data_IF_239284330895
#
_entry.id   IF_239284330895
#
_cell.length_a   1.000
_cell.length_b   1.000
_cell.length_c   1.000
_cell.angle_alpha   90.00
_cell.angle_beta   90.00
_cell.angle_gamma   90.00
#
_symmetry.space_group_name_H-M   'P 1'
#
loop_
_entity.id
_entity.type
_entity.pdbx_description
1 polymer ?
#
# COMPACT_ATOMS: atom_id res chain seq x y z
N UNK A 1 -25.03 7.04 8.83
CA UNK A 1 -25.11 5.60 8.58
C UNK A 1 -23.71 4.98 10.08
N UNK A 2 -22.72 4.94 9.64
CA UNK A 2 -21.99 4.76 10.60
C UNK A 2 -22.00 5.47 12.24
N UNK A 3 -22.51 6.12 12.24
CA UNK A 3 -22.84 7.07 13.65
C UNK A 3 -24.18 6.33 14.15
N UNK A 4 -25.19 5.47 13.27
CA UNK A 4 -26.43 4.78 13.90
C UNK A 4 -25.48 3.32 14.10
N UNK A 5 -24.72 2.85 13.42
CA UNK A 5 -24.23 1.46 13.53
C UNK A 5 -23.57 1.63 14.97
N UNK A 6 -22.80 2.42 15.10
CA UNK A 6 -21.67 3.19 16.81
C UNK A 6 -22.65 3.42 17.69
N UNK A 7 -23.16 3.90 17.51
CA UNK A 7 -24.72 4.52 18.48
C UNK A 7 -25.68 3.92 18.79
N UNK A 8 -25.69 2.56 17.95
CA UNK A 8 -26.84 1.87 18.06
C UNK A 8 -28.40 2.88 17.68
N UNK A 9 -29.10 2.78 16.71
CA UNK A 9 -30.13 3.35 16.05
C UNK A 9 -31.40 2.96 16.54
N UNK A 10 -32.66 2.96 17.61
CA UNK A 10 -33.68 2.34 17.68
C UNK A 10 -34.43 2.13 16.76
N UNK A 11 -34.41 2.83 15.69
CA UNK A 11 -35.17 2.79 14.42
C UNK A 11 -34.38 1.22 13.54
N UNK A 12 -33.26 1.30 13.77
CA UNK A 12 -32.60 0.08 13.35
C UNK A 12 -31.82 -0.49 13.92
N UNK A 13 -32.49 -1.54 15.28
CA UNK A 13 -31.50 -2.24 16.67
C UNK A 13 -30.39 -3.14 15.79
N UNK A 14 -30.94 -3.65 14.40
CA UNK A 14 -30.10 -4.70 14.06
C UNK A 14 -28.01 -4.05 13.80
N UNK A 15 -28.03 -2.85 13.48
CA UNK A 15 -27.28 -2.16 13.18
C UNK A 15 -26.33 -2.08 14.40
N UNK A 16 -26.76 -2.25 15.77
CA UNK A 16 -26.10 -1.93 16.57
C UNK A 16 -25.18 -2.90 17.19
N UNK A 17 -24.94 -4.17 16.33
CA UNK A 17 -24.89 -5.34 17.47
C UNK A 17 -23.29 -5.83 17.00
N UNK A 18 -22.47 -5.18 16.43
CA UNK A 18 -21.32 -5.11 15.96
C UNK A 18 -20.29 -4.35 16.06
N UNK A 19 -20.60 -3.66 17.30
CA UNK A 19 -20.07 -1.86 17.76
C UNK A 19 -18.70 -1.98 18.02
N UNK A 20 -17.99 -2.97 18.46
CA UNK A 20 -16.55 -3.27 19.07
C UNK A 20 -15.92 -3.20 17.31
N UNK A 21 -16.35 -4.31 16.71
CA UNK A 21 -15.65 -4.26 14.71
C UNK A 21 -15.68 -2.86 14.55
N UNK A 22 -17.14 -2.21 14.97
CA UNK A 22 -16.75 -0.86 14.11
C UNK A 22 -15.72 -0.21 14.73
N UNK A 23 -15.42 0.33 15.79
CA UNK A 23 -14.31 0.66 16.91
C UNK A 23 -13.42 0.44 16.51
N UNK A 24 -12.86 -0.64 16.16
CA UNK A 24 -11.75 -1.30 15.55
C UNK A 24 -11.30 -0.78 13.88
N UNK A 25 -12.29 -1.06 13.05
CA UNK A 25 -12.21 -0.13 11.73
C UNK A 25 -12.10 1.07 11.84
N UNK A 26 -12.70 2.16 12.85
CA UNK A 26 -12.66 3.36 12.77
C UNK A 26 -11.21 3.41 13.23
N UNK A 27 -10.47 3.01 14.25
CA UNK A 27 -9.04 2.92 14.29
C UNK A 27 -8.31 2.45 13.24
N UNK A 28 -8.54 1.62 13.38
CA UNK A 28 -7.47 1.46 11.51
C UNK A 28 -7.32 2.13 9.98
N UNK A 29 -8.95 2.69 10.26
CA UNK A 29 -8.97 4.04 8.90
C UNK A 29 -8.43 5.23 9.96
N UNK A 30 -7.52 5.69 11.05
CA UNK A 30 -6.99 6.37 11.48
C UNK A 30 -5.34 5.73 11.05
N UNK A 31 -5.09 4.79 11.20
CA UNK A 31 -3.15 4.60 10.82
C UNK A 31 -3.52 4.57 9.03
N UNK A 32 -4.39 3.71 8.45
CA UNK A 32 -4.09 3.54 6.65
C UNK A 32 -5.47 4.39 6.38
N UNK A 33 -4.89 5.88 6.14
CA UNK A 33 -5.47 6.50 6.03
C UNK A 33 -5.76 6.80 4.51
N UNK A 34 -7.18 7.29 4.14
CA UNK A 34 -7.44 7.73 3.31
C UNK A 34 -8.65 8.84 3.28
N UNK A 35 -9.14 9.79 2.60
CA UNK A 35 -9.54 11.20 2.37
C UNK A 35 -10.56 11.33 1.11
N UNK A 36 -12.02 11.60 1.61
CA UNK A 36 -12.74 11.85 0.79
C UNK A 36 -12.55 13.17 -0.23
N UNK A 37 -11.55 13.89 0.46
CA UNK A 37 -11.11 15.49 -0.17
C UNK A 37 -10.12 15.23 -1.40
N UNK A 38 -9.45 14.25 -1.53
CA UNK A 38 -8.74 14.06 -2.68
C UNK A 38 -9.55 13.36 -4.29
N UNK A 39 -8.94 14.02 -5.03
CA UNK A 39 -9.78 13.54 -6.31
C UNK A 39 -9.24 12.10 -7.06
N UNK A 40 -10.09 11.05 -7.32
CA UNK A 40 -11.45 11.30 -7.45
C UNK A 40 -12.59 10.70 -6.30
N UNK A 41 -11.83 10.00 -5.17
CA UNK A 41 -12.31 9.92 -4.10
C UNK A 41 -13.41 11.23 -3.58
N UNK A 42 -13.34 12.15 -3.95
CA UNK A 42 -14.29 12.77 -3.38
C UNK A 42 -15.91 12.99 -4.60
N UNK A 43 -16.13 12.29 -5.28
CA UNK A 43 -17.03 11.35 -6.03
C UNK A 43 -17.13 9.70 -6.33
N UNK A 44 -16.51 9.29 -5.24
CA UNK A 44 -16.92 7.88 -5.48
C UNK A 44 -16.91 7.22 -4.00
N UNK A 45 -17.96 7.76 -3.22
CA UNK A 45 -18.56 7.66 -1.94
C UNK A 45 -18.41 6.25 -2.15
N UNK A 46 -18.83 4.99 -2.77
CA UNK A 46 -19.03 3.81 -3.18
C UNK A 46 -17.79 3.07 -2.09
N UNK A 47 -16.56 3.44 -3.10
CA UNK A 47 -15.39 3.36 -3.27
C UNK A 47 -14.63 3.38 -1.80
N UNK A 48 -15.38 4.40 -0.99
CA UNK A 48 -14.71 4.64 0.25
C UNK A 48 -15.70 3.65 1.07
N UNK A 49 -16.63 3.33 1.08
CA UNK A 49 -17.58 2.55 1.47
C UNK A 49 -16.88 1.77 1.46
N UNK A 50 -16.82 0.63 0.61
CA UNK A 50 -16.18 -0.34 0.29
C UNK A 50 -14.83 -0.86 0.69
N UNK A 51 -13.19 0.25 0.90
CA UNK A 51 -13.06 0.60 1.55
C UNK A 51 -12.68 0.38 3.33
N UNK A 52 -13.92 0.91 3.90
CA UNK A 52 -14.05 0.80 5.22
C UNK A 52 -14.94 -0.40 5.28
N UNK A 53 -15.58 -1.03 4.94
CA UNK A 53 -16.08 -2.75 4.36
C UNK A 53 -14.75 -3.41 4.84
N UNK A 54 -13.69 -3.26 3.77
CA UNK A 54 -12.55 -4.28 4.38
C UNK A 54 -11.78 -3.55 5.34
N UNK A 55 -12.03 -2.82 6.08
CA UNK A 55 -11.00 -2.35 7.19
C UNK A 55 -11.61 -3.10 8.46
N UNK A 56 -13.48 -3.22 8.04
CA UNK A 56 -14.40 -3.92 9.29
C UNK A 56 -14.23 -5.68 9.06
N UNK A 57 -14.19 -5.75 7.83
CA UNK A 57 -13.81 -6.98 7.83
C UNK A 57 -12.53 -7.88 8.45
N UNK A 58 -11.92 -7.47 8.15
CA UNK A 58 -10.18 -7.24 8.89
C UNK A 58 -9.85 -6.90 10.32
N UNK A 59 -10.84 -6.38 11.12
CA UNK A 59 -10.94 -5.52 12.32
C UNK A 59 -10.70 -6.63 13.24
N UNK A 60 -10.43 -7.69 13.72
CA UNK A 60 -10.33 -8.77 14.24
C UNK A 60 -9.17 -10.04 13.36
N UNK A 61 -8.97 -9.39 12.48
CA UNK A 61 -7.91 -10.64 11.76
C UNK A 61 -6.13 -10.10 11.74
N UNK A 62 -5.51 -10.83 10.67
CA UNK A 62 -4.08 -10.43 11.06
C UNK A 62 -4.07 -9.09 9.99
N UNK A 63 -2.90 -8.42 10.76
CA UNK A 63 -2.98 -6.85 9.80
C UNK A 63 -1.58 -6.81 8.82
N UNK A 64 -1.08 -8.10 8.45
CA UNK A 64 -0.64 -8.53 7.11
C UNK A 64 -1.14 -8.57 6.25
N UNK A 65 -2.69 -9.42 6.49
CA UNK A 65 -3.67 -9.83 5.26
C UNK A 65 -4.13 -8.54 5.17
N UNK A 66 -4.48 -7.78 6.31
CA UNK A 66 -5.01 -6.50 5.98
C UNK A 66 -4.53 -5.56 5.00
N UNK A 67 -3.23 -5.15 5.39
CA UNK A 67 -2.15 -4.63 4.60
C UNK A 67 -2.26 -4.93 2.72
N UNK A 68 -2.07 -6.35 2.69
CA UNK A 68 -2.49 -6.98 1.79
C UNK A 68 -3.76 -6.30 0.81
N UNK A 69 -5.24 -6.61 1.24
CA UNK A 69 -6.06 -5.93 0.54
C UNK A 69 -6.12 -4.89 0.76
N UNK A 70 -5.38 -4.07 1.46
CA UNK A 70 -5.33 -2.51 1.45
C UNK A 70 -4.42 -2.19 0.31
N UNK A 71 -3.58 -2.75 -0.23
CA UNK A 71 -2.53 -2.29 -1.37
C UNK A 71 -3.47 -2.73 -2.73
N UNK A 72 -4.23 -3.90 -2.41
CA UNK A 72 -5.05 -4.08 -3.94
C UNK A 72 -6.53 -3.41 -3.84
N UNK A 73 -6.86 -2.47 -2.72
CA UNK A 73 -8.02 -1.57 -2.63
C UNK A 73 -7.89 0.01 -3.67
N UNK A 74 -8.62 -0.01 -4.56
CA UNK A 74 -9.02 1.19 -5.65
C UNK A 74 -8.85 2.10 -4.56
N UNK A 75 -9.60 2.31 -3.72
CA UNK A 75 -9.75 3.86 -3.03
C UNK A 75 -7.85 4.04 -2.56
N UNK A 76 -6.88 3.25 -1.48
CA UNK A 76 -5.68 3.69 -1.40
C UNK A 76 -5.16 3.52 -2.77
N UNK A 77 -5.34 2.68 -3.68
CA UNK A 77 -4.35 2.99 -5.70
C UNK A 77 -4.93 4.10 -5.79
N UNK A 78 -5.92 4.85 -5.48
CA UNK A 78 -6.27 5.97 -6.16
C UNK A 78 -5.50 7.48 -5.08
N UNK A 79 -5.73 7.17 -3.78
CA UNK A 79 -5.35 7.83 -2.83
C UNK A 79 -3.53 7.79 -3.08
N UNK A 80 -3.14 6.88 -3.22
CA UNK A 80 -1.49 6.74 -2.81
C UNK A 80 -0.92 7.00 -4.34
N UNK A 81 -1.74 7.04 -5.23
CA UNK A 81 -0.93 6.92 -6.50
C UNK A 81 -0.52 5.69 -7.13
N UNK A 82 -1.01 4.38 -6.60
CA UNK A 82 -0.32 3.44 -7.28
C UNK A 82 -1.41 2.73 -8.09
N UNK A 83 -2.65 3.28 -7.96
CA UNK A 83 -3.87 2.71 -9.38
C UNK A 83 -3.44 3.15 -10.46
N UNK A 84 -2.85 2.37 -11.71
CA UNK A 84 -2.65 2.94 -12.62
C UNK A 84 -0.76 2.87 -12.66
N UNK A 85 -0.02 2.67 -11.62
CA UNK A 85 1.44 3.09 -11.46
C UNK A 85 1.95 1.75 -12.72
N UNK A 86 3.00 2.11 -13.61
CA UNK A 86 3.48 1.47 -14.37
C UNK A 86 5.45 1.41 -14.27
N UNK A 87 5.46 0.11 -14.89
CA UNK A 87 6.96 0.21 -14.74
C UNK A 87 8.05 0.88 -15.52
N UNK A 88 9.28 1.23 -15.39
CA UNK A 88 10.08 1.74 -16.37
C UNK A 88 9.91 1.85 -17.76
N UNK A 89 9.85 2.99 -18.03
CA UNK A 89 10.02 3.07 -19.85
C UNK A 89 11.02 4.40 -20.04
N UNK A 90 12.12 4.33 -20.82
CA UNK A 90 12.58 5.62 -21.09
C UNK A 90 12.24 6.16 -22.50
N UNK A 91 11.67 5.26 -23.12
CA UNK A 91 10.70 6.10 -24.24
C UNK A 91 9.16 6.72 -23.65
N UNK A 92 8.86 5.90 -23.19
CA UNK A 92 7.49 7.45 -22.54
C UNK A 92 7.80 8.33 -21.39
N UNK A 93 8.74 7.76 -20.53
CA UNK A 93 9.55 9.04 -19.75
C UNK A 93 8.58 8.62 -17.86
N UNK A 94 8.39 6.95 -18.07
CA UNK A 94 7.72 6.85 -16.96
C UNK A 94 8.49 6.00 -15.89
N UNK A 95 8.38 6.33 -14.66
CA UNK A 95 8.71 5.62 -13.40
C UNK A 95 8.03 4.91 -12.23
N UNK A 96 8.13 4.09 -11.61
CA UNK A 96 7.41 3.49 -10.88
C UNK A 96 7.01 4.50 -9.41
N UNK A 97 5.96 4.99 -9.57
CA UNK A 97 5.48 6.19 -8.21
C UNK A 97 5.74 5.49 -6.69
N UNK A 98 6.33 5.82 -6.56
CA UNK A 98 7.32 5.80 -5.30
C UNK A 98 6.20 5.71 -4.04
N UNK A 99 4.81 6.88 -3.74
CA UNK A 99 4.18 7.20 -2.99
C UNK A 99 3.59 5.87 -1.50
N UNK A 100 2.96 5.18 -2.80
CA UNK A 100 2.48 4.04 -1.51
C UNK A 100 3.89 3.51 -1.34
N UNK A 101 4.55 2.83 -1.98
CA UNK A 101 5.95 2.25 -1.31
C UNK A 101 6.31 2.79 -0.05
N UNK A 102 6.90 4.41 0.38
CA UNK A 102 7.35 5.10 1.14
C UNK A 102 6.16 4.94 2.57
N UNK A 103 4.74 5.11 2.00
CA UNK A 103 3.82 5.23 3.09
C UNK A 103 3.90 3.56 3.60
N UNK A 104 4.18 2.48 2.78
CA UNK A 104 3.72 1.18 3.48
C UNK A 104 4.94 0.76 4.38
N UNK A 105 6.61 1.51 3.93
CA UNK A 105 7.72 1.53 5.14
C UNK A 105 7.60 2.00 6.10
N UNK A 106 7.02 3.41 5.78
CA UNK A 106 7.42 4.71 6.69
C UNK A 106 5.91 4.90 7.96
N UNK A 107 4.80 4.77 7.54
CA UNK A 107 3.49 4.96 8.17
C UNK A 107 2.85 3.47 8.61
N UNK A 108 2.89 2.61 7.80
CA UNK A 108 2.08 1.20 7.58
C UNK A 108 2.62 -0.05 8.34
N UNK A 109 4.49 -0.46 8.55
CA UNK A 109 4.79 -0.86 8.93
C UNK A 109 5.94 -0.93 9.70
N UNK A 110 7.29 -0.67 9.49
CA UNK A 110 8.31 -0.60 9.81
C UNK A 110 9.04 0.36 10.39
N UNK A 111 8.63 1.68 9.93
CA UNK A 111 8.76 3.29 10.60
C UNK A 111 10.10 3.90 9.76
N UNK A 112 10.61 4.84 10.60
CA UNK A 112 11.48 5.44 9.85
C UNK A 112 13.12 5.38 10.44
N UNK A 113 13.02 4.52 11.67
CA UNK A 113 13.81 4.56 12.89
C UNK A 113 13.84 3.36 13.37
N UNK A 114 15.07 2.73 13.26
CA UNK A 114 15.34 1.47 14.20
C UNK A 114 14.20 2.16 15.55
N UNK A 115 13.82 0.73 16.30
CA UNK A 115 13.64 0.99 18.02
C UNK A 115 14.08 0.14 18.44
N UNK A 116 14.92 -0.05 20.05
CA UNK A 116 14.99 -0.84 20.56
C UNK A 116 13.52 -1.54 21.41
N UNK A 117 14.05 -2.61 21.87
CA UNK A 117 12.64 -3.64 22.65
C UNK A 117 11.60 -2.89 23.72
N UNK A 118 12.13 -1.26 24.00
CA UNK A 118 11.40 -0.63 24.99
C UNK A 118 10.82 0.29 24.15
N UNK A 119 11.08 0.67 23.03
CA UNK A 119 10.57 1.26 22.03
C UNK A 119 11.21 2.77 21.82
N UNK A 120 12.62 2.91 22.50
CA UNK A 120 13.53 4.10 22.36
C UNK A 120 14.18 4.23 21.24
N UNK A 121 14.44 5.03 20.58
CA UNK A 121 14.94 4.86 19.19
C UNK A 121 16.56 4.29 19.11
N UNK A 122 16.87 3.19 18.42
CA UNK A 122 18.44 2.66 18.44
C UNK A 122 18.88 3.82 17.56
N UNK A 123 20.22 4.04 18.12
CA UNK A 123 21.11 5.14 18.26
C UNK A 123 22.76 4.59 17.83
N UNK A 124 23.65 4.59 16.59
CA UNK A 124 24.51 4.36 16.77
C UNK A 124 26.05 5.42 17.28
N UNK A 125 25.52 6.72 17.54
CA UNK A 125 26.59 7.48 18.10
C UNK A 125 27.13 8.31 17.51
N UNK A 126 26.79 8.32 15.77
CA UNK A 126 27.74 8.75 14.79
C UNK A 126 26.84 9.76 13.69
N UNK A 127 26.99 11.09 14.25
CA UNK A 127 25.97 12.08 13.34
C UNK A 127 26.83 12.00 11.88
N UNK A 128 27.89 11.10 11.70
CA UNK A 128 28.13 11.34 10.41
C UNK A 128 27.50 10.38 9.54
N UNK A 129 27.16 9.29 10.33
CA UNK A 129 26.66 7.80 9.55
C UNK A 129 25.90 8.08 8.64
N UNK A 130 24.80 9.17 8.84
CA UNK A 130 23.16 8.99 7.99
C UNK A 130 23.39 10.99 7.67
N UNK A 131 24.44 11.45 6.51
CA UNK A 131 24.54 12.71 6.65
C UNK A 131 23.00 13.41 6.07
N UNK A 132 22.28 13.11 5.38
CA UNK A 132 20.98 13.04 4.97
C UNK A 132 19.87 13.52 6.48
N UNK A 133 19.92 12.61 7.38
CA UNK A 133 19.38 13.10 7.73
C UNK A 133 19.52 14.15 9.56
N UNK A 134 21.35 14.23 9.59
CA UNK A 134 22.23 15.06 10.19
C UNK A 134 21.87 13.97 11.63
N UNK A 135 21.16 12.92 11.90
CA UNK A 135 20.79 12.57 13.22
C UNK A 135 22.01 11.53 12.97
N UNK A 136 22.00 10.87 14.64
CA UNK A 136 22.21 9.64 14.55
C UNK A 136 21.70 8.26 15.27
N UNK A 137 20.24 8.27 14.44
CA UNK A 137 19.57 7.67 14.45
C UNK A 137 19.82 6.60 13.11
N UNK A 138 19.24 5.37 13.25
CA UNK A 138 19.77 4.13 12.32
C UNK A 138 17.91 4.22 11.74
N UNK A 139 18.12 4.38 10.28
CA UNK A 139 16.94 4.36 9.61
C UNK A 139 16.90 2.76 9.51
N UNK A 140 15.44 2.67 9.60
CA UNK A 140 14.74 1.02 9.15
C UNK A 140 15.40 0.91 7.74
N UNK A 141 15.31 1.92 6.55
CA UNK A 141 15.38 1.43 5.43
C UNK A 141 16.27 2.88 4.62
N UNK A 142 16.46 2.36 3.54
CA UNK A 142 16.91 3.07 2.41
C UNK A 142 16.25 3.68 1.31
N UNK A 143 16.27 4.98 0.42
CA UNK A 143 15.43 5.54 -0.69
C UNK A 143 15.67 4.12 -1.81
N UNK A 144 16.72 3.49 -2.06
CA UNK A 144 17.12 2.51 -2.50
C UNK A 144 16.19 0.97 -2.42
N UNK A 145 15.63 0.68 -1.25
CA UNK A 145 14.44 0.11 -0.51
C UNK A 145 12.91 0.34 -0.80
N UNK A 146 12.66 2.09 -1.07
CA UNK A 146 11.66 2.68 -1.19
C UNK A 146 11.42 2.13 -2.86
N UNK A 147 12.71 2.44 -3.67
CA UNK A 147 12.62 2.04 -5.31
C UNK A 147 12.72 0.65 -5.72
N UNK A 148 12.70 -0.07 -4.55
CA UNK A 148 12.67 -1.29 -4.96
C UNK A 148 11.38 -1.93 -4.94
N UNK A 149 10.98 -1.48 -3.91
CA UNK A 149 9.18 -2.02 -3.03
C UNK A 149 8.19 -1.21 -4.48
N UNK A 150 8.60 0.05 -4.71
CA UNK A 150 7.27 0.47 -5.79
C UNK A 150 7.56 -0.07 -6.85
N UNK A 151 8.35 -0.96 -7.51
CA UNK A 151 8.36 -1.68 -8.82
C UNK A 151 6.92 -2.89 -8.33
N UNK A 152 7.43 -3.28 -6.85
CA UNK A 152 5.87 -4.75 -6.35
C UNK A 152 4.96 -4.41 -6.74
N UNK A 153 4.40 -2.91 -6.54
CA UNK A 153 2.74 -1.93 -6.77
C UNK A 153 2.76 -1.51 -8.30
N UNK A 154 3.73 -1.89 -9.66
CA UNK A 154 3.40 -1.70 -10.57
C UNK A 154 2.46 -2.79 -11.02
N UNK A 155 1.33 -2.32 -12.44
CA UNK A 155 0.68 -3.06 -12.65
C UNK A 155 -0.80 -3.06 -12.72
N UNK A 156 -1.14 -2.54 -11.40
CA UNK A 156 -2.60 -2.79 -10.74
C UNK A 156 -3.24 -1.18 -11.36
N UNK A 157 -4.86 -1.79 -11.81
CA UNK A 157 -5.56 -0.37 -12.08
C UNK A 157 -6.99 -1.10 -11.85
N UNK A 158 -7.79 0.07 -11.82
CA UNK A 158 -9.68 -0.42 -11.61
C UNK A 158 -9.89 -1.53 -12.44
N UNK A 159 -10.63 -2.53 -12.33
CA UNK A 159 -11.15 -3.43 -12.84
C UNK A 159 -12.09 -2.45 -14.01
N UNK A 160 -12.26 -2.94 -15.30
CA UNK A 160 -13.21 -2.40 -16.09
C UNK A 160 -12.29 -1.21 -16.66
N UNK A 161 -11.00 -0.25 -16.31
CA UNK A 161 -10.43 0.62 -16.79
C UNK A 161 -9.69 1.05 -18.53
N UNK A 162 -10.54 1.18 -19.19
CA UNK A 162 -9.84 0.98 -20.78
C UNK A 162 -8.66 2.08 -20.93
N UNK A 163 -8.37 2.69 -19.75
CA UNK A 163 -6.85 3.41 -20.15
C UNK A 163 -6.06 3.26 -19.59
N UNK A 164 -5.50 2.24 -19.20
CA UNK A 164 -4.79 1.98 -17.66
C UNK A 164 -2.99 3.03 -17.63
N UNK A 165 -3.10 3.33 -16.61
CA UNK A 165 -2.02 4.68 -16.16
C UNK A 165 -2.72 5.32 -16.46
N UNK A 166 -3.63 6.15 -16.60
CA UNK A 166 -4.38 7.72 -16.15
C UNK A 166 -5.20 7.70 -14.93
N UNK A 167 -4.62 8.18 -14.33
CA UNK A 167 -4.69 8.73 -12.95
C UNK A 167 -5.76 9.61 -12.80
N UNK A 168 -6.78 9.93 -13.72
CA UNK A 168 -7.84 11.18 -14.20
C UNK A 168 -8.97 9.85 -14.65
N UNK A 169 -8.84 8.50 -14.46
CA UNK A 169 -10.08 7.70 -15.49
C UNK A 169 -10.53 7.19 -14.26
N UNK A 170 -11.84 7.52 -13.95
CA UNK A 170 -13.04 7.59 -13.05
C UNK A 170 -13.82 6.59 -13.42
N UNK A 171 -13.65 5.56 -14.91
CA UNK A 171 -14.63 4.86 -15.50
C UNK A 171 -14.31 3.24 -15.00
N UNK A 172 -13.11 3.12 -13.87
CA UNK A 172 -13.32 2.06 -13.09
C UNK A 172 -14.09 1.53 -12.11
N UNK A 173 -14.62 0.45 -11.75
CA UNK A 173 -15.13 -0.30 -10.16
C UNK A 173 -14.13 0.52 -9.29
N UNK A 174 -14.89 0.89 -8.57
CA UNK A 174 -14.41 1.07 -7.11
C UNK A 174 -14.70 -0.19 -5.84
N UNK A 175 -15.75 -0.83 -6.63
CA UNK A 175 -16.28 -1.77 -5.22
C UNK A 175 -15.85 -3.10 -5.06
N UNK A 176 -14.49 -3.12 -5.78
CA UNK A 176 -13.94 -4.60 -5.79
C UNK A 176 -12.34 -4.24 -5.62
N UNK A 177 -11.41 -5.05 -5.19
CA UNK A 177 -10.26 -5.28 -5.82
C UNK A 177 -9.81 -4.86 -7.18
N UNK A 178 -8.21 -4.21 -7.67
CA UNK A 178 -7.56 -3.70 -8.36
C UNK A 178 -7.30 -5.08 -9.26
N UNK A 179 -7.53 -4.90 -10.67
CA UNK A 179 -6.85 -6.19 -11.55
C UNK A 179 -5.49 -5.69 -11.50
N UNK A 180 -4.88 -7.09 -11.92
CA UNK A 180 -3.67 -6.70 -12.43
C UNK A 180 -3.01 -6.98 -13.80
N UNK A 181 -1.89 -6.38 -14.32
CA UNK A 181 -1.80 -6.30 -15.81
C UNK A 181 -0.40 -6.47 -15.71
N UNK A 182 0.14 -7.21 -16.24
CA UNK A 182 1.32 -7.60 -16.23
C UNK A 182 2.11 -7.15 -17.41
N UNK A 183 1.37 -6.37 -18.49
CA UNK A 183 2.47 -5.65 -19.15
C UNK A 183 3.09 -4.82 -18.73
N UNK A 184 2.47 -3.77 -17.68
CA UNK A 184 2.93 -2.32 -17.08
C UNK A 184 2.81 -2.52 -15.95
N UNK A 185 3.52 -4.22 -15.20
CA UNK A 185 4.30 -4.57 -14.46
C UNK A 185 5.94 -4.32 -14.20
N UNK A 186 6.66 -4.29 -13.82
CA UNK A 186 8.21 -4.61 -13.81
C UNK A 186 8.52 -5.80 -13.66
N UNK A 187 8.24 -6.65 -14.22
CA UNK A 187 8.66 -8.01 -14.39
C UNK A 187 10.00 -8.46 -14.95
N UNK A 188 10.56 -7.92 -16.05
CA UNK A 188 11.63 -7.90 -16.73
C UNK A 188 11.90 -6.81 -16.91
N UNK A 189 13.47 -7.58 -17.54
CA UNK A 189 14.89 -6.40 -17.82
C UNK A 189 14.66 -5.15 -18.64
N UNK A 190 13.73 -4.18 -18.48
CA UNK A 190 14.15 -2.85 -18.84
C UNK A 190 15.36 -1.84 -18.82
N UNK A 191 15.85 -1.69 -19.96
CA UNK A 191 17.57 -1.11 -20.21
C UNK A 191 17.73 -0.48 -19.38
N UNK A 192 16.96 0.52 -18.59
CA UNK A 192 17.12 1.59 -18.10
C UNK A 192 17.07 1.76 -16.40
N UNK A 193 17.11 0.12 -15.93
CA UNK A 193 17.81 0.13 -14.43
C UNK A 193 18.74 -1.27 -14.84
N UNK A 194 20.02 -1.09 -13.98
CA UNK A 194 21.20 -1.80 -13.90
C UNK A 194 20.67 -3.05 -13.76
N UNK A 195 19.59 -3.86 -12.77
CA UNK A 195 19.44 -4.91 -12.34
C UNK A 195 18.06 -5.41 -13.27
N UNK A 196 18.53 -6.32 -13.69
CA UNK A 196 17.05 -6.60 -15.09
C UNK A 196 16.75 -8.43 -14.75
N UNK A 197 16.65 -8.41 -13.71
CA UNK A 197 16.71 -10.27 -13.80
C UNK A 197 15.06 -10.53 -12.87
N UNK A 198 14.26 -9.73 -12.86
CA UNK A 198 12.83 -10.17 -12.51
C UNK A 198 12.84 -10.30 -10.74
N UNK A 199 13.69 -9.22 -10.84
CA UNK A 199 14.01 -9.22 -9.05
C UNK A 199 13.91 -8.13 -8.55
N UNK A 200 13.23 -7.53 -7.26
CA UNK A 200 13.92 -6.51 -6.24
C UNK A 200 14.47 -7.24 -5.16
N UNK A 201 15.66 -6.02 -4.13
CA UNK A 201 16.12 -5.93 -3.05
C UNK A 201 15.49 -5.45 -1.99
N UNK A 202 14.68 -5.96 -1.10
CA UNK A 202 13.92 -4.98 0.15
C UNK A 202 15.05 -5.79 1.36
N UNK A 203 15.27 -4.12 2.11
CA UNK A 203 16.25 -4.90 3.44
C UNK A 203 16.70 -6.20 3.21
N UNK A 204 17.52 -6.01 2.19
CA UNK A 204 18.95 -7.13 2.17
C UNK A 204 18.06 -8.06 1.75
N UNK A 205 16.67 -8.43 1.70
CA UNK A 205 16.09 -9.65 1.00
C UNK A 205 15.65 -9.72 -0.45
N UNK A 206 15.83 -10.54 -1.45
CA UNK A 206 15.95 -10.32 -2.75
C UNK A 206 14.84 -11.32 -2.79
N UNK A 207 13.80 -10.84 -3.79
CA UNK A 207 12.43 -11.62 -3.87
C UNK A 207 11.89 -11.60 -5.36
N UNK A 208 11.37 -12.67 -6.03
CA UNK A 208 10.69 -12.69 -7.55
C UNK A 208 10.04 -11.60 -7.69
N UNK A 209 9.52 -10.18 -8.72
CA UNK A 209 8.60 -9.71 -8.95
C UNK A 209 7.57 -11.07 -9.67
N UNK A 210 7.67 -11.95 -10.26
CA UNK A 210 7.11 -12.84 -10.63
C UNK A 210 6.45 -13.58 -9.80
N UNK A 211 7.07 -13.50 -8.34
CA UNK A 211 6.23 -14.04 -7.33
C UNK A 211 4.46 -14.28 -7.01
N UNK A 212 3.82 -15.63 -7.16
CA UNK A 212 2.90 -15.15 -7.28
C UNK A 212 1.53 -14.41 -5.66
N UNK A 213 1.19 -13.84 -6.34
CA UNK A 213 0.31 -13.27 -4.60
C UNK A 213 -1.26 -14.19 -4.40
N UNK A 214 -1.75 -13.78 -3.54
CA UNK A 214 -3.17 -14.48 -3.03
C UNK A 214 -4.31 -14.49 -3.38
N UNK A 215 -4.03 -13.59 -4.78
CA UNK A 215 -5.25 -13.22 -6.08
C UNK A 215 -4.87 -13.94 -6.78
N UNK A 216 -3.67 -14.67 -7.04
CA UNK A 216 -3.19 -15.85 -8.13
C UNK A 216 -2.06 -14.58 -9.40
N UNK A 217 -2.01 -13.96 -9.21
CA UNK A 217 -1.16 -12.62 -9.64
C UNK A 217 0.41 -12.64 -9.79
N UNK A 218 0.92 -12.67 -10.48
CA UNK A 218 2.11 -12.66 -10.45
C UNK A 218 2.78 -11.35 -10.37
N UNK A 219 2.87 -10.59 -8.83
CA UNK A 219 3.48 -9.12 -8.85
C UNK A 219 4.51 -9.60 -7.56
N UNK A 220 4.99 -10.19 -6.69
CA UNK A 220 5.77 -10.32 -5.85
C UNK A 220 5.20 -9.51 -4.26
N UNK A 221 3.89 -9.41 -4.34
CA UNK A 221 3.14 -8.46 -3.57
C UNK A 221 3.46 -9.17 -2.35
N UNK A 222 2.78 -10.48 -1.96
CA UNK A 222 2.77 -10.92 -1.10
C UNK A 222 4.21 -11.05 -0.39
N UNK A 223 5.27 -11.49 -1.35
CA UNK A 223 6.50 -12.04 -1.18
C UNK A 223 7.26 -10.64 0.08
N UNK A 224 7.27 -9.42 -0.71
CA UNK A 224 7.32 -8.03 -0.20
C UNK A 224 7.20 -7.59 0.91
N UNK A 225 5.27 -7.98 1.24
CA UNK A 225 5.08 -7.82 2.63
C UNK A 225 5.40 -8.80 3.73
N UNK A 226 5.64 -10.13 3.32
CA UNK A 226 6.48 -10.97 4.42
C UNK A 226 7.65 -10.40 4.57
N UNK A 227 8.33 -10.18 3.85
CA UNK A 227 10.05 -9.20 4.18
C UNK A 227 9.65 -8.14 5.19
N UNK A 228 8.98 -7.62 4.52
CA UNK A 228 8.33 -6.28 5.96
C UNK A 228 8.06 -6.88 7.09
N UNK A 229 7.11 -7.66 7.22
CA UNK A 229 6.24 -8.46 8.47
C UNK A 229 7.47 -9.46 9.13
N UNK A 230 8.64 -9.56 8.42
CA UNK A 230 9.76 -10.73 9.33
C UNK A 230 10.93 -9.37 9.66
N UNK A 231 10.99 -8.43 9.31
CA UNK A 231 11.76 -7.02 9.81
C UNK A 231 11.50 -6.53 11.61
#
# INVERSE_FOLDING_TARGET
>A
AWWDNVLGNPKYPALGQDQLRQRVAYALSQLLVASNSAFPLNRRGEGLAYYYDLLAKHAFGNYRDLLSDVAHSPTMGAYLSHQGNRKASQSEGTRPDENFAREVMQLFTIGLYELNLDGSPNRDGNLNTYPDSGSDLVPTYTQQDIEELAKVFTGWDLVGNKKYGRLVNTDGDFTQAMEFNPEFHEDEADAYYTNQDGKVTILGKTIALNATDQLGNASGLDAALDVLFAH
#
